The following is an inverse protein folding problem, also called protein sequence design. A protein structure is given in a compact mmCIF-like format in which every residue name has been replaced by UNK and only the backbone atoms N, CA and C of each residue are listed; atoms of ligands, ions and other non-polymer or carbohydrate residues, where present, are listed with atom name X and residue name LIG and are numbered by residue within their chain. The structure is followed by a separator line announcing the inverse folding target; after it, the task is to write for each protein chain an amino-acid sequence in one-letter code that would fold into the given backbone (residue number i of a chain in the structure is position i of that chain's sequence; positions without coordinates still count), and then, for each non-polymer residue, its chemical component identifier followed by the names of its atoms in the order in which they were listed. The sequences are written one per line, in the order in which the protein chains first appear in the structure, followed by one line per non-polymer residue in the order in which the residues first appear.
data_IF_898003615145
#
_entry.id   IF_898003615145
#
_cell.length_a   1.000
_cell.length_b   1.000
_cell.length_c   1.000
_cell.angle_alpha   90.00
_cell.angle_beta   90.00
_cell.angle_gamma   90.00
#
_symmetry.space_group_name_H-M   'P 1'
#
loop_
_entity.id
_entity.type
_entity.pdbx_description
1 polymer ?
#
# COMPACT_ATOMS: atom_id res chain seq x y z
N UNK A 1 -69.73 42.45 -25.96
CA UNK A 1 -68.36 43.10 -25.11
C UNK A 1 -67.64 41.27 -25.05
N UNK A 2 -66.55 40.93 -25.83
CA UNK A 2 -66.07 39.99 -25.04
C UNK A 2 -64.83 40.37 -24.50
N UNK A 3 -64.10 39.87 -23.64
CA UNK A 3 -62.85 40.43 -22.87
C UNK A 3 -62.48 38.54 -23.43
N UNK A 4 -61.41 39.06 -24.20
CA UNK A 4 -60.40 37.63 -24.35
C UNK A 4 -59.18 37.61 -23.25
N UNK A 5 -58.55 36.59 -22.65
CA UNK A 5 -57.69 36.49 -21.26
C UNK A 5 -56.74 35.44 -22.26
N UNK A 6 -55.71 36.60 -22.28
CA UNK A 6 -54.81 36.09 -22.51
C UNK A 6 -53.19 35.70 -21.53
N UNK A 7 -53.41 34.19 -21.11
CA UNK A 7 -52.42 33.84 -20.52
C UNK A 7 -51.19 33.49 -21.31
N UNK A 8 -49.88 34.35 -20.17
CA UNK A 8 -48.87 34.03 -20.67
C UNK A 8 -48.37 32.99 -19.95
N UNK A 9 -47.35 32.29 -20.57
CA UNK A 9 -47.42 30.79 -20.51
C UNK A 9 -45.68 31.10 -19.74
N UNK A 10 -45.44 31.43 -18.45
CA UNK A 10 -43.83 31.56 -17.92
C UNK A 10 -43.00 30.26 -18.12
N UNK A 11 -42.19 29.86 -18.62
CA UNK A 11 -41.20 28.91 -19.30
C UNK A 11 -40.19 28.76 -18.37
N UNK A 12 -40.23 28.37 -17.26
CA UNK A 12 -39.46 28.07 -16.02
C UNK A 12 -38.39 27.15 -16.44
N UNK A 13 -37.15 27.75 -17.08
CA UNK A 13 -35.97 26.60 -17.88
C UNK A 13 -34.86 25.93 -16.70
N UNK A 14 -35.08 24.93 -16.12
CA UNK A 14 -33.90 24.24 -15.11
C UNK A 14 -33.10 24.17 -15.93
N UNK A 15 -32.05 25.02 -16.11
CA UNK A 15 -30.64 24.84 -15.46
C UNK A 15 -30.02 23.39 -14.95
N UNK A 16 -30.18 22.46 -15.21
CA UNK A 16 -29.24 21.48 -14.78
C UNK A 16 -27.76 20.74 -14.66
N UNK A 17 -27.10 22.22 -13.64
CA UNK A 17 -25.90 21.70 -14.16
C UNK A 17 -25.27 20.88 -13.42
N UNK A 18 -24.41 19.64 -14.45
CA UNK A 18 -23.68 18.60 -13.83
C UNK A 18 -22.92 19.30 -12.65
N UNK A 19 -22.83 18.52 -11.55
CA UNK A 19 -22.02 18.22 -10.55
C UNK A 19 -20.69 17.43 -11.19
N UNK A 20 -19.66 18.09 -12.31
CA UNK A 20 -18.63 17.11 -12.11
C UNK A 20 -17.73 16.81 -10.91
N UNK A 21 -18.07 15.44 -10.17
CA UNK A 21 -17.00 15.05 -8.92
C UNK A 21 -16.02 14.93 -9.59
N UNK A 22 -14.99 15.99 -9.27
CA UNK A 22 -13.97 15.39 -9.18
C UNK A 22 -13.21 14.33 -8.67
N UNK A 23 -13.16 13.06 -9.15
CA UNK A 23 -12.52 12.24 -8.85
C UNK A 23 -10.65 12.68 -8.90
N UNK A 24 -10.64 12.87 -7.77
CA UNK A 24 -8.93 12.63 -6.85
C UNK A 24 -8.52 11.58 -7.38
N UNK A 25 -7.80 11.14 -8.46
CA UNK A 25 -6.84 10.00 -9.19
C UNK A 25 -6.52 9.71 -7.85
N UNK A 26 -6.35 9.23 -6.74
CA UNK A 26 -5.44 8.87 -5.30
C UNK A 26 -5.47 7.09 -6.58
N UNK A 27 -3.90 7.17 -5.55
CA UNK A 27 -4.05 5.50 -5.73
C UNK A 27 -4.48 4.59 -5.12
N UNK A 28 -4.71 3.96 -6.04
CA UNK A 28 -5.89 2.48 -5.47
C UNK A 28 -5.39 1.85 -4.49
N UNK A 29 -5.88 1.34 -3.03
CA UNK A 29 -5.48 0.72 -2.07
C UNK A 29 -5.64 -1.07 -2.82
N UNK A 30 -4.73 -1.40 -2.60
CA UNK A 30 -4.43 -3.08 -2.63
C UNK A 30 -4.23 -3.60 -1.73
N UNK A 31 -4.88 -5.22 -1.62
CA UNK A 31 -4.29 -5.73 -0.60
C UNK A 31 -3.61 -7.30 -1.19
N UNK A 32 -2.73 -7.51 -0.22
CA UNK A 32 -2.22 -8.97 -0.37
C UNK A 32 -2.09 -10.04 0.50
N UNK A 33 -2.79 -11.10 0.53
CA UNK A 33 -2.46 -11.99 2.30
C UNK A 33 -1.63 -13.37 2.19
N UNK A 34 -1.26 -13.56 2.60
CA UNK A 34 -0.49 -15.03 3.24
C UNK A 34 -1.17 -15.78 4.42
N UNK A 35 -1.94 -16.91 4.10
CA UNK A 35 -2.71 -17.62 4.92
C UNK A 35 -1.75 -18.92 5.34
N UNK A 36 -1.78 -18.83 6.77
CA UNK A 36 -0.42 -19.60 7.75
C UNK A 36 -1.50 -21.25 7.63
N UNK A 37 -0.70 -22.17 8.13
CA UNK A 37 -1.30 -23.41 8.08
C UNK A 37 -2.54 -23.84 9.11
N UNK A 38 -2.30 -22.88 9.68
CA UNK A 38 -3.26 -23.09 11.08
C UNK A 38 -4.79 -22.17 10.65
N UNK A 39 -4.89 -21.15 9.64
CA UNK A 39 -5.62 -21.13 9.07
C UNK A 39 -5.64 -19.04 9.63
N UNK A 40 -4.83 -18.94 9.97
CA UNK A 40 -4.27 -17.19 10.51
C UNK A 40 -3.65 -16.64 9.49
N UNK A 41 -3.69 -15.20 9.16
CA UNK A 41 -3.69 -14.59 8.45
C UNK A 41 -2.44 -13.55 8.63
N UNK A 42 -1.72 -13.14 7.58
CA UNK A 42 -0.27 -12.47 7.93
C UNK A 42 -0.72 -11.69 6.21
N UNK A 43 -1.01 -10.13 6.14
CA UNK A 43 -1.95 -9.67 4.93
C UNK A 43 -1.36 -8.33 5.17
N UNK A 44 -0.77 -7.31 4.24
CA UNK A 44 -0.19 -6.00 3.88
C UNK A 44 -0.95 -5.09 2.70
N UNK A 45 -1.67 -4.12 3.09
CA UNK A 45 -2.46 -3.24 2.46
C UNK A 45 -1.14 -2.12 1.80
N UNK A 46 -1.65 -1.59 0.58
CA UNK A 46 -0.61 -0.76 0.24
C UNK A 46 -1.18 0.35 -0.86
N UNK A 47 -0.30 1.19 -1.43
CA UNK A 47 -0.96 1.57 -2.78
C UNK A 47 -0.18 1.64 -3.71
N UNK A 48 -0.93 1.09 -5.02
CA UNK A 48 -0.83 0.64 -6.63
C UNK A 48 0.03 1.95 -7.14
N UNK A 49 0.77 2.60 -6.63
CA UNK A 49 1.41 3.90 -7.51
C UNK A 49 2.26 3.47 -8.52
N UNK A 50 2.15 4.33 -9.64
CA UNK A 50 2.70 3.89 -10.73
C UNK A 50 4.34 4.05 -10.76
N UNK A 51 5.11 3.41 -11.10
CA UNK A 51 6.36 2.63 -11.62
C UNK A 51 7.15 4.47 -12.06
N UNK A 52 6.62 4.87 -12.42
CA UNK A 52 7.41 6.51 -12.54
C UNK A 52 7.41 7.04 -10.97
N UNK A 53 7.17 6.63 -9.74
CA UNK A 53 7.28 7.45 -8.33
C UNK A 53 8.32 6.51 -8.48
N UNK A 54 9.49 6.91 -7.82
CA UNK A 54 10.84 5.99 -7.69
C UNK A 54 11.17 6.44 -6.37
N UNK A 55 11.64 6.10 -5.41
CA UNK A 55 11.93 5.89 -3.65
C UNK A 55 13.28 6.29 -3.76
N UNK A 56 13.48 7.08 -3.35
CA UNK A 56 15.12 7.92 -2.77
C UNK A 56 15.59 6.76 -2.00
N UNK A 57 16.70 6.91 -2.83
CA UNK A 57 18.25 5.54 -2.19
C UNK A 57 18.25 6.02 -0.25
N UNK A 58 18.32 5.08 0.51
CA UNK A 58 18.76 5.37 1.39
C UNK A 58 17.82 6.03 2.64
N UNK A 59 16.46 6.20 1.89
CA UNK A 59 15.19 6.52 2.50
C UNK A 59 14.09 6.04 2.45
N UNK A 60 13.46 6.05 3.95
CA UNK A 60 12.09 4.71 4.20
C UNK A 60 11.17 5.60 3.03
N UNK A 61 10.56 4.77 2.19
CA UNK A 61 9.97 4.91 1.19
C UNK A 61 8.26 4.66 1.66
N UNK A 62 7.22 5.35 1.59
CA UNK A 62 5.93 5.48 1.81
C UNK A 62 5.22 5.94 0.05
N UNK A 63 5.25 4.37 -0.74
CA UNK A 63 4.56 4.57 -1.58
C UNK A 63 2.90 5.54 -1.61
N UNK A 64 3.01 6.46 -2.39
CA UNK A 64 2.20 7.63 -2.96
C UNK A 64 1.86 8.50 -1.52
N UNK A 65 3.06 8.70 -1.00
CA UNK A 65 2.67 9.47 0.43
C UNK A 65 2.49 8.87 1.56
N UNK A 66 1.89 7.29 1.46
CA UNK A 66 1.51 6.72 2.78
C UNK A 66 2.15 5.33 2.75
N UNK A 67 2.88 4.91 3.98
CA UNK A 67 3.51 3.93 4.41
C UNK A 67 2.22 2.47 4.01
N UNK A 68 2.94 1.39 3.34
CA UNK A 68 2.55 0.17 3.74
C UNK A 68 1.93 -0.26 4.76
N UNK A 69 0.66 -0.96 5.23
CA UNK A 69 0.66 -1.18 6.66
C UNK A 69 0.46 -2.83 6.85
N UNK A 70 1.13 -3.60 7.30
CA UNK A 70 0.84 -5.05 8.01
C UNK A 70 0.01 -5.40 9.22
N UNK A 71 -0.45 -6.24 9.18
CA UNK A 71 -1.29 -7.06 9.89
C UNK A 71 -1.18 -8.39 9.95
N UNK A 72 -0.82 -8.87 11.31
CA UNK A 72 -0.34 -10.52 11.64
C UNK A 72 -1.57 -10.65 12.77
N UNK A 73 -2.25 -11.72 12.25
CA UNK A 73 -2.83 -12.91 13.13
C UNK A 73 -1.79 -13.64 13.94
N UNK A 74 -0.32 -13.68 14.03
CA UNK A 74 0.22 -14.72 14.10
C UNK A 74 1.59 -13.85 14.54
N UNK A 75 2.37 -14.60 15.87
CA UNK A 75 3.60 -13.83 16.22
C UNK A 75 4.97 -14.52 14.86
N UNK A 76 5.36 -13.45 14.66
CA UNK A 76 6.58 -13.57 13.56
C UNK A 76 7.57 -13.18 13.75
N UNK A 77 8.40 -13.75 13.24
CA UNK A 77 10.07 -13.30 12.85
C UNK A 77 10.45 -13.04 11.63
N UNK A 78 11.17 -11.73 11.28
CA UNK A 78 11.71 -10.77 10.56
C UNK A 78 13.53 -10.94 11.06
N UNK A 79 13.90 -11.73 10.12
CA UNK A 79 15.38 -11.86 10.55
C UNK A 79 15.78 -12.29 12.00
N UNK A 80 16.81 -11.30 12.82
CA UNK A 80 16.58 -12.11 14.05
C UNK A 80 15.33 -11.49 14.94
N UNK A 81 14.49 -10.38 14.39
CA UNK A 81 13.68 -9.66 15.29
C UNK A 81 12.55 -10.37 15.74
N UNK A 82 11.41 -10.16 16.69
CA UNK A 82 10.39 -10.74 16.66
C UNK A 82 9.30 -9.91 16.43
N UNK A 83 8.17 -10.11 15.70
CA UNK A 83 7.03 -9.39 15.65
C UNK A 83 5.94 -9.79 16.63
N UNK A 84 5.37 -9.05 17.54
CA UNK A 84 3.70 -9.71 18.09
C UNK A 84 2.80 -9.58 16.84
N UNK A 85 1.19 -10.33 17.67
CA UNK A 85 0.74 -9.82 16.90
C UNK A 85 0.20 -8.62 16.47
N UNK A 86 -0.46 -7.79 15.86
CA UNK A 86 -0.72 -6.65 15.88
C UNK A 86 -0.72 -6.02 14.09
N UNK A 87 -0.60 -4.41 14.29
CA UNK A 87 -0.47 -3.92 13.39
C UNK A 87 0.66 -2.86 13.12
N UNK A 88 1.29 -2.75 11.98
CA UNK A 88 2.58 -2.28 11.77
C UNK A 88 2.78 -1.61 10.90
N UNK A 89 3.60 -0.58 10.47
CA UNK A 89 3.62 0.37 9.09
C UNK A 89 4.94 -0.56 8.90
N UNK A 90 5.01 -0.78 7.21
CA UNK A 90 6.18 -0.74 6.36
C UNK A 90 6.49 -0.19 5.63
N UNK A 91 8.08 -0.04 5.59
CA UNK A 91 9.05 1.08 5.20
C UNK A 91 10.10 0.13 3.86
N UNK A 92 9.94 0.29 3.05
CA UNK A 92 10.97 -0.23 1.90
C UNK A 92 11.82 0.78 2.24
N UNK A 93 13.48 0.39 2.42
CA UNK A 93 14.65 1.65 2.38
C UNK A 93 15.30 1.02 1.75
N UNK A 94 15.58 1.81 -0.15
CA UNK A 94 16.05 1.09 -0.85
C UNK A 94 17.52 1.51 -1.08
N UNK A 95 18.42 0.46 -1.52
CA UNK A 95 20.04 0.83 -1.61
C UNK A 95 20.57 0.51 -2.55
N UNK A 96 21.95 0.45 -2.82
CA UNK A 96 22.43 0.34 -4.26
C UNK A 96 22.14 -1.11 -4.41
N UNK A 97 22.87 -1.84 -3.50
CA UNK A 97 23.15 -3.26 -3.06
C UNK A 97 22.03 -4.49 -2.73
N UNK A 98 21.22 -3.64 -1.76
CA UNK A 98 20.02 -4.58 -1.27
C UNK A 98 19.06 -3.57 -0.54
N UNK A 99 18.10 -3.98 -0.17
CA UNK A 99 16.85 -3.04 -0.10
C UNK A 99 16.92 -3.41 1.64
N UNK A 100 16.64 -2.55 2.65
CA UNK A 100 16.41 -2.98 4.08
C UNK A 100 14.50 -3.04 4.12
N UNK A 101 14.13 -3.72 4.63
CA UNK A 101 12.60 -3.82 5.50
C UNK A 101 12.48 -3.59 6.57
N UNK A 102 11.87 -2.49 6.91
CA UNK A 102 11.70 -1.60 8.04
C UNK A 102 10.24 -2.20 8.80
N UNK A 103 9.99 -2.64 10.05
CA UNK A 103 8.55 -2.95 10.69
C UNK A 103 8.53 -1.92 11.83
N UNK A 104 7.59 -0.91 11.56
CA UNK A 104 7.64 0.00 12.55
C UNK A 104 5.91 0.12 13.52
N UNK A 105 6.26 0.32 14.46
CA UNK A 105 4.94 0.71 15.12
C UNK A 105 3.96 1.59 15.60
N UNK A 106 4.53 2.82 14.74
CA UNK A 106 3.75 3.78 14.64
C UNK A 106 2.61 3.55 13.00
N UNK A 107 1.38 3.28 13.67
CA UNK A 107 0.50 3.32 12.89
C UNK A 107 -0.23 4.18 12.33
N UNK A 108 -0.10 5.43 13.09
CA UNK A 108 -0.96 6.79 12.97
C UNK A 108 -0.95 7.43 11.46
N UNK A 109 -2.37 7.59 11.01
CA UNK A 109 -2.30 8.19 9.53
C UNK A 109 -1.85 9.71 9.53
N UNK A 110 -1.07 9.16 8.63
CA UNK A 110 -0.08 10.86 8.23
C UNK A 110 0.98 11.18 9.01
N UNK A 111 1.41 10.21 9.75
CA UNK A 111 2.58 10.36 10.89
C UNK A 111 3.78 10.09 9.99
N UNK A 112 5.05 11.05 10.03
CA UNK A 112 6.07 10.87 9.65
C UNK A 112 7.02 9.65 10.17
N UNK A 113 7.50 9.21 9.31
CA UNK A 113 8.33 8.22 10.10
C UNK A 113 9.46 8.36 11.16
N UNK A 114 9.66 7.79 12.38
CA UNK A 114 10.42 7.90 13.35
C UNK A 114 11.21 5.94 13.28
N UNK A 115 12.07 6.12 13.49
CA UNK A 115 12.68 5.08 13.58
C UNK A 115 13.37 4.51 14.87
N UNK A 116 12.92 5.39 15.86
CA UNK A 116 12.97 5.08 17.51
C UNK A 116 11.52 3.40 17.51
N UNK A 117 10.73 4.03 16.79
CA UNK A 117 9.63 3.03 16.75
C UNK A 117 9.68 2.24 15.77
N UNK A 118 10.67 1.51 15.42
CA UNK A 118 11.68 0.42 14.96
C UNK A 118 11.14 -0.23 15.34
N UNK A 119 10.71 -1.66 15.36
CA UNK A 119 10.32 -2.95 15.57
C UNK A 119 11.54 -4.18 14.88
N UNK A 120 11.49 -4.00 13.74
CA UNK A 120 12.14 -5.44 13.09
C UNK A 120 13.08 -4.40 11.75
N UNK A 121 14.30 -4.57 11.68
CA UNK A 121 14.88 -4.35 10.38
C UNK A 121 15.68 -5.71 10.03
N UNK A 122 15.27 -5.67 8.40
CA UNK A 122 15.89 -6.83 7.30
C UNK A 122 16.69 -6.46 6.24
N UNK A 123 17.71 -7.00 5.89
CA UNK A 123 18.09 -6.84 4.31
C UNK A 123 17.14 -7.77 4.32
N UNK A 124 16.50 -6.76 2.48
CA UNK A 124 15.58 -7.51 1.47
C UNK A 124 16.61 -8.29 0.17
N UNK A 125 16.20 -9.53 -0.15
CA UNK A 125 17.15 -10.09 -1.56
C UNK A 125 16.96 -9.21 -2.40
N UNK A 126 17.05 -9.06 -2.95
CA UNK A 126 17.06 -8.35 -4.97
C UNK A 126 16.99 -9.10 -5.92
N UNK A 127 16.33 -9.06 -7.22
CA UNK A 127 16.85 -9.56 -7.97
C UNK A 127 15.80 -8.62 -9.47
N UNK A 128 16.42 -8.97 -10.36
CA UNK A 128 15.89 -8.17 -11.72
C UNK A 128 14.61 -9.21 -12.65
N UNK A 129 13.29 -8.56 -12.51
CA UNK A 129 12.72 -9.28 -13.47
C UNK A 129 12.31 -8.77 -15.05
N UNK A 130 11.97 -9.49 -15.67
CA UNK A 130 12.43 -9.83 -17.09
C UNK A 130 10.56 -9.11 -17.53
N UNK A 131 10.02 -9.30 -16.79
CA UNK A 131 8.70 -8.08 -17.13
C UNK A 131 8.60 -7.01 -16.08
N UNK A 132 8.41 -5.91 -16.66
CA UNK A 132 8.26 -4.44 -15.69
C UNK A 132 6.86 -4.25 -15.73
N UNK A 133 6.02 -4.16 -14.27
CA UNK A 133 4.89 -3.82 -14.17
C UNK A 133 4.63 -2.29 -14.08
N UNK A 134 3.52 -1.80 -14.90
CA UNK A 134 3.36 -0.48 -14.84
C UNK A 134 3.21 0.36 -13.25
N UNK A 135 2.94 0.04 -12.25
CA UNK A 135 2.51 0.03 -10.88
C UNK A 135 2.81 -1.22 -9.89
N UNK A 136 3.45 -0.06 -8.91
CA UNK A 136 3.95 -1.38 -7.60
C UNK A 136 3.20 -2.04 -7.65
N UNK A 137 3.75 -3.55 -7.29
CA UNK A 137 2.80 -4.85 -7.36
C UNK A 137 3.47 -5.64 -5.73
N UNK A 138 2.72 -5.55 -4.92
CA UNK A 138 2.75 -6.25 -3.58
C UNK A 138 2.59 -7.57 -3.38
N UNK A 139 3.19 -8.85 -3.26
CA UNK A 139 2.56 -10.34 -2.76
C UNK A 139 3.03 -10.57 -2.09
N UNK A 140 2.48 -12.03 -1.56
CA UNK A 140 3.07 -13.33 -0.82
C UNK A 140 3.57 -14.10 -1.22
N UNK A 141 4.00 -15.26 -1.10
CA UNK A 141 4.16 -16.01 -1.42
C UNK A 141 4.33 -16.95 -0.30
N UNK A 142 3.65 -18.48 -0.05
CA UNK A 142 3.58 -19.18 1.35
C UNK A 142 4.84 -20.36 0.76
N UNK A 143 5.39 -20.76 1.96
CA UNK A 143 5.96 -21.77 2.01
C UNK A 143 6.17 -22.58 3.05
N UNK A 144 5.47 -23.69 3.71
CA UNK A 144 5.48 -24.05 5.36
C UNK A 144 5.07 -22.51 6.07
N UNK A 145 5.89 -22.52 7.59
CA UNK A 145 5.93 -21.45 7.94
C UNK A 145 6.09 -20.39 7.59
N UNK A 146 6.19 -20.07 6.30
CA UNK A 146 6.76 -18.95 5.99
C UNK A 146 6.49 -18.38 5.10
N UNK A 147 6.04 -16.94 5.16
CA UNK A 147 5.43 -15.99 4.02
C UNK A 147 6.73 -15.01 3.82
N UNK A 148 6.69 -14.73 2.27
CA UNK A 148 7.62 -14.14 1.63
C UNK A 148 7.14 -13.10 1.25
N UNK A 149 7.32 -11.57 1.47
CA UNK A 149 6.50 -10.53 0.67
C UNK A 149 7.37 -10.30 -0.13
N UNK A 150 7.35 -9.99 -1.38
CA UNK A 150 7.85 -9.67 -2.94
C UNK A 150 7.34 -8.27 -3.05
N UNK A 151 8.05 -7.42 -3.12
CA UNK A 151 7.61 -5.97 -3.84
C UNK A 151 8.55 -5.92 -4.96
N UNK A 152 7.47 -5.69 -6.10
CA UNK A 152 7.70 -5.36 -7.38
C UNK A 152 7.52 -4.13 -7.69
N UNK A 153 8.65 -2.91 -8.19
CA UNK A 153 9.31 -1.57 -8.36
C UNK A 153 9.89 -1.71 -9.70
N UNK A 154 8.90 -1.38 -10.74
CA UNK A 154 9.44 -1.56 -12.42
C UNK A 154 10.66 -2.98 -12.52
N UNK A 155 11.62 -3.29 -12.81
CA UNK A 155 12.54 -4.26 -13.07
C UNK A 155 12.78 -5.00 -12.01
N UNK A 156 12.58 -4.25 -11.13
CA UNK A 156 13.29 -4.71 -9.67
C UNK A 156 12.50 -5.65 -9.10
N UNK A 157 12.66 -6.74 -8.32
CA UNK A 157 11.69 -7.38 -7.50
C UNK A 157 12.97 -7.10 -6.25
N UNK A 158 12.37 -7.44 -4.44
CA UNK A 158 12.41 -6.96 -3.49
C UNK A 158 11.90 -8.48 -2.55
N UNK A 159 12.65 -8.97 -1.53
CA UNK A 159 12.24 -10.16 -1.21
C UNK A 159 12.02 -10.03 0.58
N UNK A 160 11.19 -10.60 1.38
CA UNK A 160 11.60 -10.58 2.94
C UNK A 160 10.97 -11.83 3.64
N UNK A 161 11.56 -12.55 4.76
CA UNK A 161 10.71 -13.61 5.01
C UNK A 161 10.58 -13.29 6.61
N UNK A 162 9.08 -13.21 6.05
CA UNK A 162 8.32 -13.32 7.99
C UNK A 162 8.09 -15.18 8.39
N UNK A 163 8.74 -15.45 9.05
CA UNK A 163 8.52 -17.35 9.55
C UNK A 163 7.56 -17.15 10.77
N UNK A 164 6.28 -17.71 10.50
CA UNK A 164 5.90 -17.92 11.94
C UNK A 164 6.02 -18.16 13.30
N UNK A 165 6.20 -18.42 14.28
CA UNK A 165 6.63 -18.50 15.78
C UNK A 165 5.39 -18.97 16.77
#
# INVERSE_FOLDING_TARGET
MSATLVWRAVAISLLLTPWLAAQSGGAASSTTSCNLDDGRQVYVRYNAVSNKEKPANGKPWAPGGTPMTLFTEAQLQLGSSMIPIGAYTLYPIPAKDHWTLVVNKNVTPGATYDEKQDIARASMETAQVDQSSDALEVAFAHVGARCTLRIYAGKSASFADFMEK
#
